data_IF_020447998739
#
_entry.id   IF_020447998739
#
_cell.length_a   1.000
_cell.length_b   1.000
_cell.length_c   1.000
_cell.angle_alpha   90.00
_cell.angle_beta   90.00
_cell.angle_gamma   90.00
#
_symmetry.space_group_name_H-M   'P 1'
#
loop_
_entity.id
_entity.type
_entity.pdbx_description
1 polymer ?
#
# COMPACT_ATOMS: atom_id res chain seq x y z
N UNK A 1 14.22 -46.20 -32.51
CA UNK A 1 12.63 -45.11 -32.99
C UNK A 1 12.68 -44.21 -32.11
N UNK A 2 13.02 -43.08 -32.88
CA UNK A 2 12.79 -41.76 -31.81
C UNK A 2 11.84 -40.91 -32.53
N UNK A 3 11.14 -40.82 -31.97
CA UNK A 3 9.78 -39.75 -32.29
C UNK A 3 10.02 -38.22 -32.38
N UNK A 4 10.58 -37.78 -33.24
CA UNK A 4 10.91 -36.48 -33.59
C UNK A 4 9.29 -35.58 -33.03
N UNK A 5 8.82 -34.94 -32.03
CA UNK A 5 7.69 -33.91 -31.74
C UNK A 5 8.06 -33.60 -32.62
N UNK A 6 7.09 -33.59 -33.50
CA UNK A 6 6.60 -32.36 -34.46
C UNK A 6 5.80 -31.38 -33.72
N UNK A 7 6.52 -29.83 -33.60
CA UNK A 7 6.30 -28.93 -32.81
C UNK A 7 4.84 -27.78 -33.63
N UNK A 8 4.97 -28.40 -34.99
CA UNK A 8 3.75 -27.96 -35.77
C UNK A 8 1.88 -28.12 -35.50
N UNK A 9 1.93 -28.86 -34.30
CA UNK A 9 0.55 -29.09 -33.71
C UNK A 9 0.02 -27.38 -33.26
N UNK A 10 -1.23 -27.30 -34.07
CA UNK A 10 -1.65 -25.97 -33.67
C UNK A 10 -2.27 -25.80 -32.23
N UNK A 11 -2.40 -27.15 -31.36
CA UNK A 11 -2.38 -26.89 -30.10
C UNK A 11 -1.44 -26.02 -29.47
N UNK A 12 -0.19 -26.36 -29.75
CA UNK A 12 1.13 -25.91 -28.90
C UNK A 12 1.20 -24.31 -29.54
N UNK A 13 1.13 -23.65 -30.44
CA UNK A 13 1.10 -22.70 -30.78
C UNK A 13 -0.18 -22.13 -30.32
N UNK A 14 -1.58 -22.14 -30.11
CA UNK A 14 -2.11 -21.61 -29.22
C UNK A 14 -2.13 -21.74 -28.02
N UNK A 15 -1.70 -22.23 -27.37
CA UNK A 15 -1.10 -22.34 -25.82
C UNK A 15 0.09 -21.37 -26.10
N UNK A 16 1.32 -21.52 -26.50
CA UNK A 16 2.06 -20.64 -26.48
C UNK A 16 2.07 -18.95 -26.61
N UNK A 17 0.47 -19.01 -26.98
CA UNK A 17 0.56 -17.64 -27.53
C UNK A 17 -0.66 -17.09 -26.02
N UNK A 18 -1.46 -17.80 -25.78
CA UNK A 18 -2.36 -17.85 -24.67
C UNK A 18 -1.42 -17.89 -23.48
N UNK A 19 -0.27 -18.20 -23.04
CA UNK A 19 0.54 -18.02 -22.37
C UNK A 19 1.35 -16.94 -21.92
N UNK A 20 1.55 -16.26 -23.28
CA UNK A 20 2.63 -15.41 -23.41
C UNK A 20 1.30 -13.97 -23.29
N UNK A 21 0.19 -14.01 -23.72
CA UNK A 21 -0.62 -12.89 -23.98
C UNK A 21 -1.08 -12.65 -22.11
N UNK A 22 -1.76 -14.40 -21.32
CA UNK A 22 -1.40 -13.45 -19.59
C UNK A 22 -0.20 -13.33 -19.24
N UNK A 23 0.73 -13.54 -19.39
CA UNK A 23 2.22 -13.74 -19.21
C UNK A 23 2.70 -11.79 -19.14
N UNK A 24 2.05 -11.07 -20.00
CA UNK A 24 1.94 -9.61 -20.66
C UNK A 24 0.95 -8.68 -19.58
N UNK A 25 0.04 -9.56 -19.32
CA UNK A 25 -1.42 -8.69 -18.77
C UNK A 25 -0.98 -9.29 -17.12
N UNK A 26 -0.17 -10.19 -16.79
CA UNK A 26 0.46 -9.82 -15.44
C UNK A 26 1.63 -8.98 -15.13
N UNK A 27 2.14 -8.51 -16.30
CA UNK A 27 3.22 -7.20 -15.83
C UNK A 27 2.50 -6.06 -15.48
N UNK A 28 1.22 -5.74 -16.18
CA UNK A 28 0.20 -4.59 -15.77
C UNK A 28 -0.28 -4.32 -14.72
N UNK A 29 0.05 -5.36 -13.86
CA UNK A 29 -0.40 -5.40 -12.38
C UNK A 29 0.33 -4.63 -11.75
N UNK A 30 -0.69 -3.94 -11.02
CA UNK A 30 -0.27 -2.87 -9.83
C UNK A 30 0.62 -2.62 -9.57
N UNK A 31 1.93 -1.18 -9.97
CA UNK A 31 3.04 -1.11 -9.22
C UNK A 31 2.82 -0.97 -7.79
N UNK A 32 3.50 -2.10 -7.16
CA UNK A 32 3.73 -2.35 -5.40
C UNK A 32 5.14 -1.81 -5.35
N UNK A 33 5.29 -1.38 -4.38
CA UNK A 33 7.23 -0.31 -4.26
C UNK A 33 7.63 -1.67 -3.69
N UNK A 34 8.83 -1.91 -4.36
CA UNK A 34 9.76 -2.54 -4.00
C UNK A 34 9.86 -2.88 -2.58
N UNK A 35 9.71 -4.49 -2.11
CA UNK A 35 10.13 -4.91 -0.78
C UNK A 35 11.59 -4.70 -0.25
N UNK A 36 12.28 -3.92 0.03
CA UNK A 36 13.30 -3.09 0.88
C UNK A 36 12.91 -3.14 2.16
N UNK A 37 14.08 -2.10 2.75
CA UNK A 37 13.93 -1.91 4.20
C UNK A 37 13.03 -1.21 4.35
N UNK A 38 12.71 -0.18 5.63
CA UNK A 38 12.21 0.90 6.04
C UNK A 38 12.14 0.54 7.49
N UNK A 39 11.12 1.73 8.14
CA UNK A 39 11.23 1.80 9.21
C UNK A 39 10.20 2.85 9.54
N UNK A 40 9.54 2.42 10.81
CA UNK A 40 8.67 3.67 11.55
C UNK A 40 9.25 5.07 11.14
N UNK A 41 10.09 5.02 11.97
CA UNK A 41 11.05 6.51 11.86
C UNK A 41 11.18 7.25 11.09
N UNK A 42 11.79 6.32 9.86
CA UNK A 42 11.94 6.80 8.29
C UNK A 42 10.15 7.87 7.58
N UNK A 43 9.09 7.04 8.23
CA UNK A 43 8.03 7.26 7.71
C UNK A 43 7.91 8.74 8.37
N UNK A 44 8.20 8.98 10.20
CA UNK A 44 8.03 9.59 11.19
C UNK A 44 8.39 11.31 10.39
N UNK A 45 9.90 10.89 10.02
CA UNK A 45 10.67 11.88 9.59
C UNK A 45 9.92 12.50 8.14
N UNK A 46 9.41 11.36 6.98
CA UNK A 46 9.32 12.17 6.22
C UNK A 46 7.87 13.14 6.28
N UNK A 47 6.81 12.69 7.24
CA UNK A 47 5.88 13.50 7.51
C UNK A 47 6.12 15.35 8.57
N UNK A 48 7.19 14.58 9.07
CA UNK A 48 7.86 16.13 10.16
C UNK A 48 8.64 16.77 9.17
N UNK A 49 9.13 16.27 7.48
CA UNK A 49 10.00 17.44 6.69
C UNK A 49 9.09 18.26 5.84
N UNK A 50 7.54 17.65 5.50
CA UNK A 50 6.76 17.89 4.84
C UNK A 50 5.62 18.83 6.11
N UNK A 51 5.73 18.91 7.19
CA UNK A 51 5.46 20.10 7.60
C UNK A 51 4.29 19.49 8.52
N UNK A 52 4.23 18.07 8.77
CA UNK A 52 3.12 17.61 9.34
C UNK A 52 3.35 17.40 10.92
N UNK A 53 2.52 17.53 12.13
CA UNK A 53 3.06 17.54 13.21
C UNK A 53 2.16 16.50 13.94
N UNK A 54 2.47 14.93 14.33
CA UNK A 54 2.31 14.14 14.76
C UNK A 54 2.04 14.19 16.08
N UNK A 55 0.31 14.02 16.27
CA UNK A 55 -0.28 14.46 17.44
C UNK A 55 -0.11 13.05 18.38
N UNK A 56 -0.75 12.46 17.70
CA UNK A 56 -0.43 10.77 18.45
C UNK A 56 -0.43 10.52 17.94
N UNK A 57 0.27 9.14 18.99
CA UNK A 57 1.28 7.67 17.69
C UNK A 57 0.16 6.60 19.00
N UNK A 58 -0.41 5.65 18.39
CA UNK A 58 -1.23 4.69 19.08
C UNK A 58 -0.14 2.88 18.57
N UNK A 59 0.32 2.43 19.15
CA UNK A 59 0.69 1.17 18.68
C UNK A 59 -0.48 0.24 18.56
N UNK A 60 -0.61 -0.39 17.28
CA UNK A 60 -2.08 -1.06 17.13
C UNK A 60 -1.34 -2.71 16.39
N UNK A 61 -2.39 -3.31 17.22
CA UNK A 61 -2.26 -5.35 16.69
C UNK A 61 -3.16 -4.98 15.91
N UNK A 62 -2.98 -5.93 14.73
CA UNK A 62 -3.94 -6.28 13.68
C UNK A 62 -4.03 -7.86 14.07
N UNK A 63 -5.09 -8.56 15.30
CA UNK A 63 -5.13 -9.59 15.06
C UNK A 63 -5.77 -9.87 13.82
N UNK A 64 -6.14 -9.74 12.90
CA UNK A 64 -7.45 -10.32 11.98
C UNK A 64 -6.46 -9.92 10.67
N UNK A 65 -5.71 -9.37 10.35
CA UNK A 65 -4.93 -9.09 9.20
C UNK A 65 -3.70 -10.22 9.03
N UNK A 66 -3.72 -11.17 8.29
CA UNK A 66 -2.61 -12.18 8.55
C UNK A 66 -1.46 -11.42 8.08
N UNK A 67 -0.23 -11.43 8.54
CA UNK A 67 1.11 -11.05 7.77
C UNK A 67 1.69 -9.93 8.86
N UNK A 68 0.85 -9.33 9.52
CA UNK A 68 1.11 -7.74 10.11
C UNK A 68 2.02 -8.15 11.44
N UNK A 69 3.27 -7.25 11.48
CA UNK A 69 4.36 -7.65 12.67
C UNK A 69 4.11 -6.80 13.42
N UNK A 70 4.00 -5.56 12.80
CA UNK A 70 4.04 -4.44 13.67
C UNK A 70 2.82 -2.88 13.03
N UNK A 71 2.54 -2.26 14.12
CA UNK A 71 1.49 -1.47 13.61
C UNK A 71 1.29 0.05 14.30
N UNK A 72 1.48 0.91 13.19
CA UNK A 72 0.96 2.46 13.99
C UNK A 72 0.13 2.92 13.58
N UNK A 73 -0.81 3.58 14.53
CA UNK A 73 -1.59 4.69 14.19
C UNK A 73 -1.08 6.21 14.49
N UNK A 74 -1.25 6.97 13.26
CA UNK A 74 -1.10 8.47 13.47
C UNK A 74 -1.79 9.46 13.55
N UNK A 75 -2.34 10.15 13.77
CA UNK A 75 -2.96 11.42 14.04
C UNK A 75 -2.11 12.59 13.74
N UNK A 76 -2.66 13.41 12.62
CA UNK A 76 -1.85 14.22 11.95
C UNK A 76 -3.19 15.75 11.86
N UNK A 77 -1.84 16.92 12.16
CA UNK A 77 -2.32 18.15 11.80
C UNK A 77 -1.18 18.53 10.71
N UNK A 78 -1.69 19.45 9.92
CA UNK A 78 -1.08 21.07 8.98
C UNK A 78 -0.69 21.95 9.75
N UNK A 79 -1.17 22.40 11.04
CA UNK A 79 -1.83 23.86 11.81
C UNK A 79 -0.71 23.22 13.23
N UNK A 80 -1.76 22.61 14.03
CA UNK A 80 -1.22 22.32 15.26
C UNK A 80 -2.11 21.42 16.05
N UNK A 81 -1.38 20.56 16.91
CA UNK A 81 -2.33 19.26 17.84
C UNK A 81 -3.71 19.83 18.42
N UNK A 82 -3.76 21.37 18.84
CA UNK A 82 -4.61 21.68 20.04
C UNK A 82 -6.40 21.61 19.28
N UNK A 83 -6.12 21.37 18.01
CA UNK A 83 -7.53 21.49 17.30
C UNK A 83 -8.31 20.16 16.28
N UNK A 84 -7.20 19.36 16.99
CA UNK A 84 -7.80 17.96 16.27
C UNK A 84 -9.40 17.06 16.95
N UNK A 85 -9.91 17.25 15.97
CA UNK A 85 -10.84 16.21 16.38
C UNK A 85 -10.64 14.89 16.13
N UNK A 86 -11.25 14.38 17.05
CA UNK A 86 -10.66 12.60 17.08
C UNK A 86 -11.54 12.11 15.58
N UNK A 87 -10.18 11.55 14.93
CA UNK A 87 -10.65 10.03 13.89
C UNK A 87 -10.56 11.28 12.77
N UNK A 88 -9.73 12.45 12.49
CA UNK A 88 -9.85 13.20 11.67
C UNK A 88 -8.11 13.32 10.98
N UNK A 89 -7.98 12.66 9.61
CA UNK A 89 -6.41 12.81 9.38
C UNK A 89 -5.25 11.92 9.74
N UNK A 90 -5.80 10.82 9.65
CA UNK A 90 -5.37 9.18 10.88
C UNK A 90 -4.60 8.41 9.57
N UNK A 91 -3.46 8.65 9.53
CA UNK A 91 -2.42 7.30 9.17
C UNK A 91 -2.20 6.48 9.40
N UNK A 92 -2.49 4.94 9.02
CA UNK A 92 -2.48 3.69 9.79
C UNK A 92 -1.17 2.93 8.48
N UNK A 93 -0.37 2.74 9.67
CA UNK A 93 0.49 2.18 9.34
C UNK A 93 1.23 0.77 9.63
N UNK A 94 1.20 -0.25 8.40
CA UNK A 94 1.19 -1.72 9.15
C UNK A 94 2.59 -2.47 8.36
N UNK A 95 3.49 -2.89 9.46
CA UNK A 95 4.40 -3.55 8.86
C UNK A 95 4.04 -5.20 8.66
N UNK A 96 4.85 -5.67 7.77
CA UNK A 96 4.71 -6.82 7.05
C UNK A 96 6.23 -7.90 7.37
N UNK A 97 6.31 -8.71 7.44
CA UNK A 97 7.37 -9.86 7.02
C UNK A 97 7.51 -10.57 5.64
N UNK A 98 6.69 -10.48 4.92
CA UNK A 98 6.40 -10.49 3.69
C UNK A 98 5.59 -9.93 2.78
N UNK A 99 6.30 -9.96 1.30
CA UNK A 99 5.77 -9.64 0.53
C UNK A 99 4.59 -9.80 -0.22
N UNK A 100 4.06 -11.06 0.20
CA UNK A 100 2.71 -11.61 -0.45
C UNK A 100 1.55 -10.72 0.43
N UNK A 101 2.30 -10.90 1.71
CA UNK A 101 1.23 -10.33 3.01
C UNK A 101 1.10 -9.08 2.51
N UNK A 102 1.52 -8.62 2.87
CA UNK A 102 1.48 -6.92 2.49
C UNK A 102 0.69 -6.85 0.85
N UNK A 103 1.20 -7.26 -0.40
CA UNK A 103 0.31 -7.23 -1.18
C UNK A 103 -0.93 -7.58 -1.22
N UNK A 104 -1.05 -8.74 -0.61
CA UNK A 104 -2.62 -9.82 -0.02
C UNK A 104 -3.41 -8.64 0.73
N UNK A 105 -2.94 -7.66 1.58
CA UNK A 105 -3.36 -6.92 2.61
C UNK A 105 -3.98 -5.65 1.74
N UNK A 106 -2.65 -4.76 1.26
CA UNK A 106 -3.44 -4.26 -0.07
C UNK A 106 -4.57 -4.65 -0.80
N UNK A 107 -4.57 -5.22 -1.38
CA UNK A 107 -5.67 -6.13 -2.08
C UNK A 107 -7.16 -6.36 -1.52
N UNK A 108 -6.78 -6.57 -0.17
CA UNK A 108 -8.08 -6.63 0.31
C UNK A 108 -8.70 -5.12 1.04
N UNK A 109 -7.62 -4.10 1.04
CA UNK A 109 -7.64 -3.06 1.56
C UNK A 109 -8.40 -1.71 -0.12
N UNK A 110 -7.84 -2.35 -0.94
CA UNK A 110 -9.09 -1.64 -2.30
C UNK A 110 -10.01 -2.07 -2.34
N UNK A 111 -10.20 -3.62 -2.17
CA UNK A 111 -11.60 -4.61 -2.06
C UNK A 111 -12.37 -3.92 -1.51
N UNK A 112 -12.14 -3.27 0.12
CA UNK A 112 -12.91 -2.32 0.68
C UNK A 112 -13.68 -1.01 0.35
N UNK A 113 -12.16 -0.02 0.10
CA UNK A 113 -13.02 0.70 -0.07
C UNK A 113 -14.27 1.00 -1.46
N UNK A 114 -13.51 -0.08 -2.45
CA UNK A 114 -14.22 0.05 -3.62
C UNK A 114 -16.22 -0.33 -3.10
N UNK A 115 -15.94 -0.85 -2.46
CA UNK A 115 -17.77 -1.56 -1.59
C UNK A 115 -17.93 -0.48 -1.34
N UNK A 116 -17.82 0.52 -0.50
CA UNK A 116 -18.43 1.63 0.03
C UNK A 116 -18.67 1.37 1.51
N UNK A 117 -17.89 0.71 2.27
CA UNK A 117 -17.88 0.43 3.74
C UNK A 117 -16.86 1.85 4.28
N UNK A 118 -17.67 2.63 5.34
CA UNK A 118 -16.65 3.56 6.11
C UNK A 118 -15.73 4.55 5.87
N UNK A 119 -14.72 3.29 4.78
CA UNK A 119 -13.50 4.27 4.53
C UNK A 119 -13.81 4.92 3.20
N UNK A 120 -14.65 6.04 3.59
CA UNK A 120 -14.87 7.41 2.56
C UNK A 120 -13.98 7.71 2.37
N UNK A 121 -13.06 7.68 1.25
CA UNK A 121 -11.91 8.79 0.51
C UNK A 121 -10.60 8.07 1.43
N UNK A 122 -10.03 6.79 1.51
CA UNK A 122 -8.53 6.54 1.79
C UNK A 122 -8.16 6.47 0.77
N UNK A 123 -6.46 6.91 1.18
CA UNK A 123 -5.38 6.88 0.31
C UNK A 123 -4.64 5.62 0.31
N UNK A 124 -4.00 4.85 -0.12
CA UNK A 124 -3.34 3.78 -0.05
C UNK A 124 -1.99 3.67 -0.41
N UNK A 125 -0.63 3.61 0.38
CA UNK A 125 0.44 3.31 -0.15
C UNK A 125 1.46 1.90 -0.03
N UNK A 126 2.23 1.67 -0.85
CA UNK A 126 3.33 0.49 -0.17
C UNK A 126 4.25 1.19 -0.22
N UNK A 127 5.44 0.72 0.45
CA UNK A 127 7.11 1.90 1.19
C UNK A 127 7.59 0.12 1.78
N UNK A 128 8.82 -0.08 1.03
CA UNK A 128 9.28 -0.94 1.92
C UNK A 128 8.71 -2.74 2.44
N UNK A 129 8.21 -2.66 3.80
CA UNK A 129 7.66 -3.30 4.25
C UNK A 129 6.46 -2.93 4.78
N UNK A 130 6.04 -2.21 4.48
CA UNK A 130 4.48 -1.25 4.72
C UNK A 130 3.36 -1.15 3.87
N UNK A 131 2.46 -1.27 4.37
CA UNK A 131 1.32 -0.65 3.84
C UNK A 131 1.06 0.42 4.50
N UNK A 132 0.60 1.66 4.08
CA UNK A 132 -0.36 2.59 4.85
C UNK A 132 -1.09 3.66 4.07
N UNK A 133 -2.18 3.41 4.88
CA UNK A 133 -3.40 4.00 5.10
C UNK A 133 -3.91 5.31 5.34
N UNK A 134 -4.55 6.56 4.61
CA UNK A 134 -4.45 7.76 4.52
C UNK A 134 -6.38 7.76 5.36
N UNK A 135 -6.55 7.73 6.38
CA UNK A 135 -7.95 7.95 6.74
C UNK A 135 -8.62 9.35 6.99
N UNK A 136 -9.42 10.28 5.80
CA UNK A 136 -9.65 11.72 6.03
C UNK A 136 -10.12 12.31 4.59
N UNK A 137 -10.44 14.01 4.66
CA UNK A 137 -10.95 14.16 3.84
C UNK A 137 -10.18 14.00 2.18
N UNK A 138 -10.53 13.83 1.52
CA UNK A 138 -9.28 13.95 0.58
C UNK A 138 -8.78 15.12 -0.53
N UNK A 139 -7.90 15.77 -0.46
CA UNK A 139 -7.66 17.16 -1.04
C UNK A 139 -7.64 17.93 -0.13
N UNK A 140 -7.67 17.85 0.98
CA UNK A 140 -7.18 18.83 2.43
C UNK A 140 -5.73 19.12 1.98
N UNK A 141 -5.05 20.04 3.17
CA UNK A 141 -3.81 20.38 2.88
C UNK A 141 -3.32 18.79 3.75
N UNK A 142 -3.61 18.35 4.70
CA UNK A 142 -2.93 17.07 5.39
C UNK A 142 -2.85 16.19 4.12
N UNK A 143 -3.51 15.34 3.30
CA UNK A 143 -3.61 14.44 2.62
C UNK A 143 -2.59 15.04 1.27
N UNK A 144 -2.63 15.99 1.09
CA UNK A 144 -1.82 16.83 -0.22
C UNK A 144 0.00 16.74 0.64
N UNK A 145 0.35 17.40 1.89
CA UNK A 145 1.38 16.73 2.83
C UNK A 145 1.85 15.68 2.96
N UNK A 146 0.71 14.55 3.22
CA UNK A 146 1.23 13.09 3.55
C UNK A 146 1.67 12.53 1.98
N UNK A 147 0.89 12.82 1.01
CA UNK A 147 1.57 12.23 -0.49
C UNK A 147 3.12 12.49 -0.69
N UNK A 148 3.15 13.76 -0.61
CA UNK A 148 4.15 14.54 -0.68
C UNK A 148 5.38 13.80 -0.08
N UNK A 149 5.43 13.73 1.52
CA UNK A 149 6.16 12.95 2.58
C UNK A 149 6.33 11.41 1.74
N UNK A 150 5.40 11.18 1.66
CA UNK A 150 5.81 9.40 1.06
C UNK A 150 5.94 8.89 -0.09
N UNK A 151 6.01 10.07 -1.42
CA UNK A 151 6.53 10.15 -2.35
C UNK A 151 8.15 10.24 -2.48
N UNK A 152 8.90 11.37 -0.86
CA UNK A 152 9.87 11.38 -0.97
C UNK A 152 11.00 10.23 -0.73
N UNK A 153 10.25 9.52 0.18
CA UNK A 153 10.76 8.49 0.90
C UNK A 153 10.26 6.62 -0.29
N UNK A 154 9.73 7.31 -1.28
CA UNK A 154 9.69 6.39 -2.92
C UNK A 154 8.55 5.03 -2.44
N UNK A 155 7.45 5.86 -1.57
CA UNK A 155 6.69 5.11 -1.49
C UNK A 155 5.85 4.59 -2.89
N UNK A 156 4.95 4.01 -2.94
CA UNK A 156 4.05 3.75 -4.34
C UNK A 156 2.36 3.79 -3.83
N UNK A 157 1.60 5.09 -4.60
CA UNK A 157 0.22 4.82 -4.36
C UNK A 157 -1.03 3.70 -4.88
#
# INVERSE_FOLDING_TARGET
MTRERDTSDPSFVVLAGVLLAFGLLTSCATSTAEFTSGSFEEIEAALEVDGLEICGTTDVVWDDVGGVVAGRQYQLSSDSCADLRRNENELQVQEFDDVGDRDGALFNAMSYMTRGARFANGQLWTWGPFLLELSGPVGDDVSYRVNSALESIGAVP
#
